data_IF_634137380053
#
_entry.id   IF_634137380053
#
_cell.length_a   1.000
_cell.length_b   1.000
_cell.length_c   1.000
_cell.angle_alpha   90.00
_cell.angle_beta   90.00
_cell.angle_gamma   90.00
#
_symmetry.space_group_name_H-M   'P 1'
#
loop_
_entity.id
_entity.type
_entity.pdbx_description
1 polymer ?
#
# COMPACT_ATOMS: atom_id res chain seq x y z
N UNK A 1 43.84 -8.03 -57.79
CA UNK A 1 43.03 -8.65 -58.54
C UNK A 1 41.62 -8.47 -58.93
N UNK A 2 41.54 -8.60 -60.31
CA UNK A 2 42.03 -8.44 -61.67
C UNK A 2 42.03 -7.33 -62.54
N UNK A 3 42.64 -6.19 -63.29
CA UNK A 3 43.10 -6.72 -64.75
C UNK A 3 41.71 -6.89 -65.57
N UNK A 4 41.49 -5.78 -66.30
CA UNK A 4 42.96 -5.75 -67.55
C UNK A 4 41.69 -6.16 -69.16
N UNK A 5 41.79 -5.11 -69.93
CA UNK A 5 42.46 -4.82 -70.99
C UNK A 5 41.04 -4.14 -72.10
N UNK A 6 41.95 -2.72 -72.59
CA UNK A 6 42.46 -2.67 -73.36
C UNK A 6 42.44 -2.89 -74.83
N UNK A 7 41.93 -2.03 -75.80
CA UNK A 7 42.27 -2.35 -77.33
C UNK A 7 41.30 -2.59 -78.24
N UNK A 8 40.59 -1.91 -79.57
CA UNK A 8 41.85 -1.07 -80.54
C UNK A 8 41.24 -0.75 -81.35
N UNK A 9 41.65 0.43 -82.12
CA UNK A 9 41.40 0.71 -83.33
C UNK A 9 40.38 0.32 -84.31
N UNK A 10 40.21 0.86 -85.06
CA UNK A 10 39.76 0.82 -87.03
C UNK A 10 39.22 1.88 -87.40
N UNK A 11 39.88 2.53 -88.50
CA UNK A 11 39.97 3.50 -89.13
C UNK A 11 38.50 3.24 -90.47
N UNK A 12 38.27 4.19 -90.82
CA UNK A 12 38.18 4.39 -92.48
C UNK A 12 36.74 4.97 -92.47
N UNK A 13 36.95 6.50 -93.04
CA UNK A 13 36.28 7.26 -94.46
C UNK A 13 35.56 6.37 -95.20
N UNK A 14 34.33 7.18 -94.96
CA UNK A 14 32.91 6.42 -95.56
C UNK A 14 32.03 8.37 -96.06
N UNK A 15 32.29 8.45 -96.84
CA UNK A 15 31.93 9.65 -98.15
C UNK A 15 30.26 10.72 -97.18
N UNK A 16 30.97 11.81 -97.69
CA UNK A 16 29.60 12.84 -97.71
C UNK A 16 28.47 12.85 -98.52
N UNK A 17 27.93 12.43 -97.74
CA UNK A 17 26.50 12.65 -98.80
C UNK A 17 25.58 13.33 -97.71
N UNK A 18 25.15 14.45 -98.02
CA UNK A 18 24.68 15.49 -96.93
C UNK A 18 22.78 15.13 -97.23
N UNK A 19 21.58 14.63 -97.03
CA UNK A 19 20.36 14.63 -97.10
C UNK A 19 19.90 16.07 -96.65
N UNK A 20 19.35 16.78 -97.13
CA UNK A 20 18.66 18.10 -96.89
C UNK A 20 17.83 18.09 -95.55
N UNK A 21 18.13 18.75 -95.08
CA UNK A 21 17.58 19.10 -93.52
C UNK A 21 15.71 19.95 -94.37
N UNK A 22 15.23 19.22 -94.59
CA UNK A 22 13.55 18.88 -94.27
C UNK A 22 13.06 18.44 -92.85
N UNK A 23 12.42 19.60 -92.61
CA UNK A 23 11.89 19.54 -90.69
C UNK A 23 11.05 18.77 -90.52
N UNK A 24 11.63 17.60 -90.19
CA UNK A 24 10.64 16.59 -89.83
C UNK A 24 9.59 17.00 -88.63
N UNK A 25 9.41 17.96 -88.32
CA UNK A 25 8.04 17.83 -87.83
C UNK A 25 7.34 17.29 -87.29
N UNK A 26 8.34 16.63 -85.91
CA UNK A 26 7.28 15.43 -85.23
C UNK A 26 6.21 15.78 -84.81
N UNK A 27 5.11 15.14 -85.17
CA UNK A 27 4.00 15.95 -85.06
C UNK A 27 3.61 15.08 -83.53
N UNK A 28 3.85 15.14 -82.63
CA UNK A 28 3.04 14.19 -81.36
C UNK A 28 1.98 14.98 -81.01
N UNK A 29 0.91 14.19 -81.36
CA UNK A 29 -0.33 14.43 -80.75
C UNK A 29 0.16 14.74 -79.46
N UNK A 30 -0.57 16.15 -78.91
CA UNK A 30 -1.03 16.46 -77.74
C UNK A 30 -2.04 15.48 -77.29
N UNK A 31 -1.67 14.82 -76.76
CA UNK A 31 -2.61 13.58 -76.02
C UNK A 31 -2.80 14.79 -74.92
N UNK A 32 -3.54 15.60 -74.59
CA UNK A 32 -3.97 16.15 -73.31
C UNK A 32 -3.89 14.84 -72.25
N UNK A 33 -3.31 14.69 -71.48
CA UNK A 33 -3.93 13.59 -70.24
C UNK A 33 -4.38 14.76 -69.33
N UNK A 34 -5.77 14.79 -69.65
CA UNK A 34 -6.91 15.21 -69.24
C UNK A 34 -7.21 14.22 -67.93
N UNK A 35 -7.09 14.56 -66.69
CA UNK A 35 -7.15 13.86 -65.81
C UNK A 35 -9.13 13.80 -65.80
N UNK A 36 -10.21 13.58 -66.41
CA UNK A 36 -11.42 13.17 -66.26
C UNK A 36 -11.81 12.32 -65.40
N UNK A 37 -11.75 12.84 -64.15
CA UNK A 37 -12.01 12.55 -62.94
C UNK A 37 -14.02 11.83 -63.70
N UNK A 38 -14.00 10.27 -63.35
CA UNK A 38 -14.95 9.85 -64.04
C UNK A 38 -15.77 9.93 -63.23
N UNK A 39 -17.58 10.44 -64.34
CA UNK A 39 -18.65 10.87 -62.77
C UNK A 39 -19.05 9.94 -61.69
N UNK A 40 -18.54 8.73 -62.49
CA UNK A 40 -18.47 7.15 -60.97
C UNK A 40 -17.50 7.63 -60.02
N UNK A 41 -16.51 8.11 -60.26
CA UNK A 41 -14.99 8.57 -58.97
C UNK A 41 -15.83 9.65 -58.29
N UNK A 42 -16.38 10.39 -59.02
CA UNK A 42 -16.88 11.70 -57.81
C UNK A 42 -17.95 11.17 -56.65
N UNK A 43 -19.05 10.06 -57.75
CA UNK A 43 -19.64 9.64 -56.65
C UNK A 43 -19.52 8.92 -55.28
N UNK A 44 -18.16 8.25 -55.98
CA UNK A 44 -17.50 7.33 -54.99
C UNK A 44 -16.79 8.25 -53.98
N UNK A 45 -16.11 9.54 -54.09
CA UNK A 45 -15.34 9.90 -53.04
C UNK A 45 -16.44 11.17 -52.64
N UNK A 46 -17.65 11.04 -53.14
CA UNK A 46 -18.63 11.89 -52.34
C UNK A 46 -19.31 11.02 -51.29
N UNK A 47 -19.40 9.63 -51.46
CA UNK A 47 -19.88 8.79 -50.66
C UNK A 47 -18.97 8.59 -49.42
N UNK A 48 -17.17 8.29 -49.61
CA UNK A 48 -16.61 8.32 -48.93
C UNK A 48 -16.37 9.63 -48.19
N UNK A 49 -16.50 10.81 -48.57
CA UNK A 49 -15.98 12.07 -48.02
C UNK A 49 -16.93 12.24 -46.95
N UNK A 50 -18.44 11.81 -47.50
CA UNK A 50 -19.35 12.13 -46.41
C UNK A 50 -19.49 10.77 -45.14
N UNK A 51 -18.98 9.27 -45.25
CA UNK A 51 -18.59 8.40 -44.44
C UNK A 51 -17.17 9.11 -43.23
N UNK A 52 -16.51 9.52 -44.49
CA UNK A 52 -15.16 10.16 -43.40
C UNK A 52 -15.90 11.29 -42.69
N UNK A 53 -16.64 12.09 -43.23
CA UNK A 53 -16.65 13.45 -42.29
C UNK A 53 -18.20 12.67 -40.91
N UNK A 54 -18.83 12.28 -40.94
CA UNK A 54 -19.54 11.31 -40.50
C UNK A 54 -18.58 10.56 -38.72
N UNK A 55 -17.94 9.96 -39.34
CA UNK A 55 -16.99 8.99 -38.60
C UNK A 55 -15.86 10.15 -37.60
N UNK A 56 -15.80 11.25 -37.70
CA UNK A 56 -14.70 12.12 -37.68
C UNK A 56 -16.06 12.74 -36.53
N UNK A 57 -17.07 13.39 -37.05
CA UNK A 57 -17.76 13.46 -36.17
C UNK A 57 -18.29 13.03 -34.61
N UNK A 58 -18.19 12.03 -35.17
CA UNK A 58 -18.80 10.58 -33.86
C UNK A 58 -17.35 10.38 -33.13
N UNK A 59 -16.56 10.89 -33.66
CA UNK A 59 -15.41 11.15 -32.90
C UNK A 59 -15.25 12.13 -32.00
N UNK A 60 -15.01 13.12 -32.62
CA UNK A 60 -15.09 14.22 -31.66
C UNK A 60 -16.20 14.36 -30.86
N UNK A 61 -17.23 13.57 -31.04
CA UNK A 61 -18.56 13.79 -30.33
C UNK A 61 -18.09 12.64 -28.90
N UNK A 62 -17.75 11.39 -29.07
CA UNK A 62 -16.81 10.43 -28.21
C UNK A 62 -15.80 10.93 -26.99
N UNK A 63 -15.03 11.81 -28.18
CA UNK A 63 -13.72 12.60 -27.37
C UNK A 63 -14.16 13.99 -26.19
N UNK A 64 -15.40 14.60 -26.69
CA UNK A 64 -16.27 15.58 -25.88
C UNK A 64 -17.03 14.97 -25.10
N UNK A 65 -18.09 14.03 -25.49
CA UNK A 65 -18.46 13.23 -24.25
C UNK A 65 -17.70 12.35 -23.46
N UNK A 66 -16.29 11.64 -23.56
CA UNK A 66 -15.39 11.10 -22.70
C UNK A 66 -14.58 12.37 -21.65
N UNK A 67 -14.06 13.47 -22.27
CA UNK A 67 -14.11 14.94 -21.61
C UNK A 67 -15.01 15.24 -20.37
N UNK A 68 -16.42 15.39 -20.75
CA UNK A 68 -17.11 15.94 -20.32
C UNK A 68 -17.38 14.81 -19.03
N UNK A 69 -17.47 13.63 -18.97
CA UNK A 69 -17.47 12.37 -17.79
C UNK A 69 -16.77 12.21 -17.25
N UNK A 70 -15.32 12.38 -17.90
CA UNK A 70 -13.95 12.71 -17.32
C UNK A 70 -14.00 13.70 -15.84
N UNK A 71 -14.52 14.79 -16.56
CA UNK A 71 -14.78 15.97 -15.72
C UNK A 71 -15.84 15.88 -14.52
N UNK A 72 -16.72 14.99 -15.20
CA UNK A 72 -17.71 15.28 -13.70
C UNK A 72 -16.96 13.77 -12.81
N UNK A 73 -16.65 12.74 -13.30
CA UNK A 73 -16.05 11.80 -12.23
C UNK A 73 -15.00 12.62 -11.42
N UNK A 74 -15.45 12.43 -9.66
CA UNK A 74 -13.76 12.63 -8.82
C UNK A 74 -12.81 11.82 -8.78
N UNK A 75 -11.71 12.33 -9.21
CA UNK A 75 -10.58 11.02 -9.33
C UNK A 75 -11.06 10.41 -7.96
N UNK A 76 -11.24 9.06 -7.75
CA UNK A 76 -11.18 8.23 -6.69
C UNK A 76 -9.60 8.25 -6.19
N UNK A 77 -8.51 8.67 -5.98
CA UNK A 77 -8.00 8.80 -4.83
C UNK A 77 -8.71 9.54 -3.81
N UNK A 78 -9.36 8.53 -2.77
CA UNK A 78 -9.87 8.97 -1.44
C UNK A 78 -8.25 9.94 -0.75
N UNK A 79 -8.38 11.14 -0.24
CA UNK A 79 -7.20 11.03 0.82
C UNK A 79 -6.94 10.07 1.74
N UNK A 80 -8.09 9.25 1.94
CA UNK A 80 -8.20 8.34 2.85
C UNK A 80 -7.21 6.97 2.46
N UNK A 81 -7.09 6.86 1.14
CA UNK A 81 -6.39 6.10 0.34
C UNK A 81 -4.89 6.38 0.07
N UNK A 82 -4.65 7.74 -0.02
CA UNK A 82 -3.41 8.30 -0.34
C UNK A 82 -2.73 8.38 1.54
N UNK A 83 -3.31 8.70 2.55
CA UNK A 83 -3.13 8.72 3.64
C UNK A 83 -2.59 7.15 4.40
N UNK A 84 -3.84 6.02 4.21
CA UNK A 84 -3.73 4.51 4.04
C UNK A 84 -2.03 3.89 3.52
N UNK A 85 -1.90 4.17 2.32
CA UNK A 85 -1.07 4.35 1.95
C UNK A 85 0.36 4.83 2.15
N UNK A 86 0.38 5.97 2.65
CA UNK A 86 1.73 6.82 3.40
C UNK A 86 2.09 6.02 4.57
N UNK A 87 0.29 5.57 5.29
CA UNK A 87 0.42 4.89 6.41
C UNK A 87 1.24 3.38 6.43
N UNK A 88 1.19 2.60 5.30
CA UNK A 88 2.02 1.65 4.83
C UNK A 88 2.94 2.06 4.72
N UNK A 89 3.38 3.00 4.16
CA UNK A 89 5.10 3.03 3.50
C UNK A 89 5.62 3.56 4.26
N UNK A 90 5.31 3.69 5.84
CA UNK A 90 6.00 4.18 6.91
C UNK A 90 6.67 3.51 7.07
N UNK A 91 8.33 3.35 7.67
CA UNK A 91 8.98 2.45 7.59
C UNK A 91 9.02 1.50 9.21
N UNK A 92 8.42 0.77 8.97
CA UNK A 92 8.27 -0.28 10.51
C UNK A 92 9.27 -0.38 11.78
N UNK A 93 11.09 0.33 11.03
CA UNK A 93 11.45 0.69 12.07
C UNK A 93 12.57 1.58 11.70
N UNK A 94 13.58 2.49 12.11
CA UNK A 94 14.30 3.05 11.92
C UNK A 94 15.73 2.55 11.51
N UNK A 95 16.53 2.42 10.74
CA UNK A 95 17.57 1.61 10.14
C UNK A 95 18.75 2.56 10.95
N UNK A 96 19.25 2.42 11.48
CA UNK A 96 20.23 2.91 12.58
C UNK A 96 21.62 2.16 11.98
N UNK A 97 22.51 2.99 11.09
CA UNK A 97 24.13 2.41 10.72
C UNK A 97 24.81 3.60 11.75
N UNK A 98 25.86 2.82 12.32
CA UNK A 98 27.32 3.25 13.06
C UNK A 98 26.69 3.38 14.59
N UNK A 99 27.79 4.48 14.63
CA UNK A 99 27.91 4.77 16.70
C UNK A 99 26.84 5.82 16.49
N UNK A 100 26.54 6.72 15.98
CA UNK A 100 25.28 7.73 15.77
C UNK A 100 23.43 6.96 16.19
N UNK A 101 23.65 5.49 14.93
CA UNK A 101 22.77 5.01 15.60
C UNK A 101 22.38 3.60 17.15
N UNK A 102 23.48 3.63 17.45
CA UNK A 102 23.69 3.12 18.90
C UNK A 102 22.85 3.87 19.78
N UNK A 103 23.27 5.47 19.88
CA UNK A 103 22.61 6.42 20.85
C UNK A 103 21.15 6.82 20.66
N UNK A 104 20.75 6.64 19.21
CA UNK A 104 19.59 6.93 19.08
C UNK A 104 18.91 5.59 19.14
N UNK A 105 19.02 4.27 19.06
CA UNK A 105 18.49 2.94 19.24
C UNK A 105 18.29 3.13 20.97
N UNK A 106 19.38 2.96 21.55
CA UNK A 106 19.09 3.32 23.16
C UNK A 106 18.06 4.24 23.86
N UNK A 107 18.47 6.13 23.09
CA UNK A 107 16.71 6.65 22.94
C UNK A 107 15.82 6.16 22.70
N UNK A 108 15.67 5.06 21.53
CA UNK A 108 14.18 4.74 21.28
C UNK A 108 14.05 3.51 22.20
N UNK A 109 14.81 3.05 22.63
CA UNK A 109 14.64 1.70 23.90
C UNK A 109 13.83 2.38 25.12
N UNK A 110 14.73 3.76 25.38
CA UNK A 110 14.36 4.23 26.97
C UNK A 110 12.84 4.90 26.29
N UNK A 111 12.59 5.47 25.16
CA UNK A 111 11.10 5.99 25.09
C UNK A 111 10.33 4.68 24.99
N UNK A 112 10.71 3.94 24.32
CA UNK A 112 9.41 2.85 24.30
C UNK A 112 9.36 2.04 25.83
N UNK A 113 9.78 1.81 26.92
CA UNK A 113 10.08 1.62 28.31
C UNK A 113 9.00 2.92 28.95
N UNK A 114 9.53 4.15 28.30
CA UNK A 114 9.06 5.04 29.13
C UNK A 114 7.69 4.86 28.29
N UNK A 115 6.88 4.76 27.21
CA UNK A 115 5.84 4.75 26.40
C UNK A 115 4.83 3.65 27.28
N UNK A 116 5.40 2.46 27.87
CA UNK A 116 5.20 1.18 28.40
C UNK A 116 4.94 1.85 29.92
N UNK A 117 5.40 2.46 30.34
CA UNK A 117 5.08 3.34 31.80
C UNK A 117 4.31 3.99 31.80
N UNK A 118 3.99 4.52 30.58
CA UNK A 118 3.14 6.03 30.34
C UNK A 118 1.52 5.24 30.61
N UNK A 119 1.22 4.15 30.60
CA UNK A 119 -0.17 3.70 30.31
C UNK A 119 -0.14 2.50 31.19
N UNK A 120 0.51 3.09 32.71
CA UNK A 120 0.19 2.22 34.21
C UNK A 120 -1.13 2.05 34.85
N UNK A 121 -2.17 1.29 35.23
CA UNK A 121 -3.27 1.65 35.77
C UNK A 121 -3.16 2.49 37.10
N UNK A 122 -4.22 3.26 37.27
CA UNK A 122 -4.28 3.77 38.44
C UNK A 122 -3.08 4.72 39.10
N UNK A 123 -2.49 5.17 37.72
CA UNK A 123 -1.60 6.39 37.88
C UNK A 123 -0.15 5.73 38.73
N UNK A 124 -0.12 4.67 38.53
CA UNK A 124 0.70 4.14 38.98
C UNK A 124 1.35 3.53 40.16
N UNK A 125 0.03 3.79 41.14
CA UNK A 125 0.37 3.57 42.79
C UNK A 125 0.40 2.21 42.80
N UNK A 126 1.10 1.70 43.93
CA UNK A 126 2.03 0.53 44.28
C UNK A 126 0.90 0.00 45.44
N UNK A 127 0.19 0.88 46.07
CA UNK A 127 -0.65 0.51 47.00
C UNK A 127 -1.82 -0.43 46.16
N UNK A 128 -1.30 -1.66 46.85
CA UNK A 128 -2.55 -3.25 47.14
C UNK A 128 -4.54 -2.70 47.35
N UNK A 129 -4.42 -1.96 48.01
CA UNK A 129 -5.77 -1.75 48.75
C UNK A 129 -6.58 -0.81 47.92
N UNK A 130 -5.88 0.11 46.99
CA UNK A 130 -6.29 1.05 46.09
C UNK A 130 -6.76 -0.07 44.72
N UNK A 131 -5.74 -0.57 44.32
CA UNK A 131 -6.19 -1.96 42.84
C UNK A 131 -7.48 -2.91 43.54
N UNK A 132 -7.24 -2.87 44.74
CA UNK A 132 -7.85 -4.38 45.20
C UNK A 132 -9.24 -3.95 44.74
N UNK A 133 -9.54 -2.38 46.06
CA UNK A 133 -10.97 -1.84 45.92
C UNK A 133 -11.07 -1.79 44.65
N UNK A 134 -10.54 -0.94 43.81
CA UNK A 134 -11.05 -0.67 42.29
C UNK A 134 -11.33 -1.66 41.24
N UNK A 135 -11.01 -2.98 41.40
CA UNK A 135 -10.88 -4.04 40.31
C UNK A 135 -11.26 -5.45 40.93
N UNK A 136 -10.35 -5.80 41.70
CA UNK A 136 -10.61 -6.75 42.58
C UNK A 136 -11.71 -7.47 43.45
N UNK A 137 -12.41 -6.34 44.61
CA UNK A 137 -13.37 -6.73 44.85
C UNK A 137 -14.73 -6.93 44.00
N UNK A 138 -14.70 -6.98 42.58
CA UNK A 138 -16.30 -7.30 42.10
C UNK A 138 -16.34 -8.76 42.16
N UNK A 139 -14.73 -9.68 42.38
CA UNK A 139 -14.80 -10.99 42.53
C UNK A 139 -14.72 -11.41 43.66
N UNK A 140 -13.69 -10.92 44.61
CA UNK A 140 -12.62 -11.34 45.80
C UNK A 140 -13.64 -10.47 46.87
N UNK A 141 -14.91 -10.39 46.80
CA UNK A 141 -15.82 -10.33 47.99
C UNK A 141 -16.76 -10.74 48.24
N UNK A 142 -17.73 -11.29 46.72
CA UNK A 142 -18.49 -11.39 46.19
C UNK A 142 -18.20 -13.67 45.90
N UNK A 143 -17.30 -13.48 45.84
CA UNK A 143 -16.66 -14.95 45.58
C UNK A 143 -17.25 -15.34 44.06
N UNK A 144 -17.50 -14.14 43.42
CA UNK A 144 -17.80 -14.57 41.87
C UNK A 144 -16.99 -15.32 40.98
N UNK A 145 -18.05 -16.06 40.45
CA UNK A 145 -17.21 -17.06 39.31
C UNK A 145 -16.35 -18.14 39.98
N UNK A 146 -16.43 -18.03 41.25
CA UNK A 146 -15.54 -19.13 41.97
C UNK A 146 -14.11 -18.58 42.83
N UNK A 147 -13.98 -17.62 42.95
CA UNK A 147 -12.96 -16.74 43.12
C UNK A 147 -13.13 -17.22 44.75
N UNK A 148 -11.38 -17.12 45.50
CA UNK A 148 -11.88 -17.09 46.80
C UNK A 148 -11.97 -15.76 46.96
N UNK A 149 -12.89 -15.66 48.21
CA UNK A 149 -12.93 -14.70 49.57
C UNK A 149 -12.06 -14.58 50.20
N UNK A 150 -12.44 -12.78 50.86
CA UNK A 150 -11.01 -12.76 51.73
C UNK A 150 -11.44 -13.27 53.25
N UNK A 151 -11.95 -14.24 52.93
CA UNK A 151 -11.84 -15.15 54.25
C UNK A 151 -10.94 -16.12 54.37
N UNK A 152 -10.09 -16.55 55.40
CA UNK A 152 -8.84 -16.90 55.63
C UNK A 152 -9.34 -18.71 55.15
N UNK A 153 -10.42 -19.05 55.28
CA UNK A 153 -10.84 -20.56 54.92
C UNK A 153 -10.51 -20.62 53.40
N UNK A 154 -10.79 -20.06 51.92
CA UNK A 154 -10.74 -20.04 51.36
C UNK A 154 -9.42 -20.24 50.47
N UNK A 155 -8.39 -19.45 51.52
CA UNK A 155 -6.98 -19.16 50.78
C UNK A 155 -5.91 -20.63 51.94
N UNK A 156 -6.67 -21.34 52.63
CA UNK A 156 -5.92 -22.29 53.37
C UNK A 156 -5.08 -23.54 52.87
N UNK A 157 -5.55 -23.63 51.20
CA UNK A 157 -5.25 -24.66 50.19
C UNK A 157 -4.72 -23.60 49.43
N UNK A 158 -4.33 -22.73 49.03
CA UNK A 158 -3.69 -21.46 48.07
C UNK A 158 -2.45 -21.34 49.14
N UNK A 159 -1.94 -20.58 50.51
CA UNK A 159 -0.94 -20.36 50.66
C UNK A 159 0.39 -21.30 50.63
N UNK A 160 -0.20 -22.38 51.09
CA UNK A 160 0.79 -23.47 51.11
C UNK A 160 1.41 -23.46 49.67
N UNK A 161 1.08 -23.07 48.35
CA UNK A 161 1.26 -23.30 47.26
C UNK A 161 2.85 -22.36 46.68
N UNK A 162 2.87 -21.51 48.07
CA UNK A 162 4.20 -20.56 47.66
C UNK A 162 3.42 -19.01 46.89
N UNK A 163 4.01 -18.02 47.39
CA UNK A 163 3.40 -16.54 46.81
C UNK A 163 4.02 -16.50 45.46
N UNK A 164 4.94 -17.00 44.99
CA UNK A 164 5.10 -16.94 43.56
C UNK A 164 4.34 -17.88 42.94
N UNK A 165 3.84 -18.72 42.92
CA UNK A 165 2.61 -19.56 42.51
C UNK A 165 1.56 -18.69 41.74
N UNK A 166 1.02 -17.94 43.32
CA UNK A 166 0.16 -17.02 43.39
C UNK A 166 0.08 -15.71 42.38
N UNK A 167 1.62 -15.01 42.52
CA UNK A 167 1.69 -13.92 41.86
C UNK A 167 1.70 -14.61 40.15
N UNK A 168 2.11 -15.20 40.10
CA UNK A 168 2.16 -16.36 38.13
C UNK A 168 1.01 -16.17 38.11
N UNK A 169 -0.34 -17.25 38.32
CA UNK A 169 -1.95 -17.03 38.89
C UNK A 169 -2.51 -15.93 38.60
N UNK A 170 -1.77 -14.51 39.17
CA UNK A 170 -2.79 -13.46 39.06
C UNK A 170 -2.52 -12.52 37.99
N UNK A 171 -0.86 -13.15 37.58
CA UNK A 171 -0.74 -12.18 36.49
C UNK A 171 -0.86 -12.81 35.18
N UNK A 172 -0.83 -14.39 34.98
CA UNK A 172 -1.13 -14.52 33.41
C UNK A 172 -2.41 -15.32 33.55
N UNK A 173 -3.21 -15.03 34.24
CA UNK A 173 -4.65 -15.93 34.97
C UNK A 173 -4.77 -17.59 34.94
N UNK A 174 -5.57 -17.54 35.76
CA UNK A 174 -5.77 -19.19 36.34
C UNK A 174 -6.95 -19.45 35.82
N UNK A 175 -7.21 -20.64 35.17
CA UNK A 175 -8.50 -21.82 35.33
C UNK A 175 -8.21 -22.73 35.91
N UNK A 176 -8.94 -22.81 37.12
CA UNK A 176 -8.87 -24.13 37.97
C UNK A 176 -10.50 -24.54 38.35
N UNK A 177 -10.38 -25.83 38.99
CA UNK A 177 -11.40 -26.69 39.38
C UNK A 177 -12.52 -25.79 40.45
N UNK A 178 -12.19 -24.63 40.72
CA UNK A 178 -13.37 -23.74 41.63
C UNK A 178 -13.82 -22.80 40.68
N UNK A 179 -12.58 -22.27 39.45
CA UNK A 179 -12.96 -20.84 39.09
C UNK A 179 -12.35 -20.05 38.12
N UNK A 180 -12.33 -19.27 37.16
CA UNK A 180 -11.80 -18.58 36.60
C UNK A 180 -11.10 -17.02 37.16
N UNK A 181 -9.71 -16.76 36.92
CA UNK A 181 -8.99 -16.15 36.90
C UNK A 181 -8.78 -15.13 36.03
N UNK A 182 -9.03 -14.43 35.33
CA UNK A 182 -8.97 -13.33 33.98
C UNK A 182 -7.21 -12.99 34.44
N UNK A 183 -6.25 -13.41 33.29
CA UNK A 183 -5.17 -12.34 33.28
C UNK A 183 -5.20 -10.91 33.82
N UNK A 184 -4.37 -10.78 34.70
CA UNK A 184 -4.38 -9.29 35.43
C UNK A 184 -5.31 -9.04 36.23
N UNK A 185 -6.63 -9.46 36.18
CA UNK A 185 -7.50 -9.72 36.77
C UNK A 185 -8.45 -8.76 35.97
N UNK A 186 -7.89 -9.09 34.94
CA UNK A 186 -9.36 -8.51 33.74
C UNK A 186 -8.44 -7.02 33.12
N UNK A 187 -7.69 -6.07 33.87
CA UNK A 187 -6.94 -5.10 33.30
C UNK A 187 -5.54 -5.31 32.64
N UNK A 188 -5.43 -5.37 31.74
CA UNK A 188 -3.99 -5.40 30.66
C UNK A 188 -3.28 -4.44 31.52
N UNK A 189 -3.58 -3.38 31.87
CA UNK A 189 -3.31 -1.64 31.88
C UNK A 189 -2.04 -1.80 32.94
N UNK A 190 -2.35 -2.68 34.17
CA UNK A 190 -1.84 -3.06 35.23
C UNK A 190 -0.39 -3.67 35.14
N UNK A 191 0.94 -3.37 35.78
CA UNK A 191 1.80 -3.55 35.86
C UNK A 191 2.48 -5.67 36.41
N UNK A 192 3.13 -5.78 36.53
CA UNK A 192 3.03 -7.04 36.76
C UNK A 192 3.65 -6.66 38.29
N UNK A 193 4.08 -5.74 38.78
CA UNK A 193 4.10 -5.39 40.13
C UNK A 193 3.82 -4.85 40.73
N UNK A 194 2.27 -4.07 40.62
CA UNK A 194 0.91 -3.86 41.08
C UNK A 194 0.51 -4.75 41.10
N UNK A 195 0.31 -6.11 40.51
CA UNK A 195 -0.57 -6.97 40.73
C UNK A 195 0.28 -8.00 41.94
N UNK A 196 1.44 -8.12 42.01
CA UNK A 196 1.89 -8.79 43.29
C UNK A 196 1.92 -7.78 44.53
N UNK A 197 1.99 -6.51 44.70
CA UNK A 197 1.10 -5.55 45.82
C UNK A 197 0.26 -5.90 46.45
N UNK A 198 -0.91 -6.39 45.34
CA UNK A 198 -2.04 -5.92 45.36
C UNK A 198 -2.39 -7.86 45.66
N UNK A 199 -2.15 -8.71 45.85
CA UNK A 199 -1.67 -10.15 45.98
C UNK A 199 -1.17 -10.23 47.59
N UNK A 200 0.04 -9.22 48.08
CA UNK A 200 0.69 -9.19 49.12
C UNK A 200 -0.38 -8.60 50.02
N UNK A 201 -1.34 -7.30 49.11
CA UNK A 201 -2.51 -7.11 50.53
C UNK A 201 -3.25 -7.57 50.72
N UNK A 202 -3.74 -8.45 49.85
CA UNK A 202 -4.85 -9.56 50.08
C UNK A 202 -4.02 -10.57 51.08
N UNK A 203 -3.63 -11.01 50.84
CA UNK A 203 -2.99 -12.12 52.23
C UNK A 203 -2.73 -11.61 53.10
N UNK A 204 -2.14 -10.30 53.54
CA UNK A 204 -2.11 -9.57 54.90
C UNK A 204 -3.54 -9.23 55.41
N UNK A 205 -4.49 -9.01 54.54
CA UNK A 205 -5.37 -8.64 55.04
C UNK A 205 -7.11 -9.62 55.12
N UNK A 206 -6.51 -10.78 54.34
CA UNK A 206 -7.34 -11.79 54.92
C UNK A 206 -8.44 -12.35 56.79
N UNK A 207 -9.79 -12.28 56.31
CA UNK A 207 -10.55 -12.34 57.35
C UNK A 207 -10.90 -13.26 58.00
#
# INVERSE_FOLDING_TARGET
>A
MCQGTMGGDILARGRLVRPSVESIRVARPARAIGWIVRNYDLEFLKKFSMVIGFLILITFGLIIGSYLVHRAQPQEVPDGVARRTEARIAPVGAVYAGSTGAAAQAAASAAAAAAATANVAYGGTMDGSVIFNNLCTGCHTSGAGGAPTMAAADWASRIPQGNDVLYQHAIEGYVGPAGVMPPKGGNPALTDEQVVATVDWMLANLQ
#
